data_IF_617973406109
#
_entry.id   IF_617973406109
#
_cell.length_a   1.000
_cell.length_b   1.000
_cell.length_c   1.000
_cell.angle_alpha   90.00
_cell.angle_beta   90.00
_cell.angle_gamma   90.00
#
_symmetry.space_group_name_H-M   'P 1'
#
loop_
_entity.id
_entity.type
_entity.pdbx_description
1 polymer ?
#
# COMPACT_ATOMS: atom_id res chain seq x y z
N UNK A 1 -29.06 -33.01 -13.34
CA UNK A 1 -28.26 -32.78 -12.65
C UNK A 1 -27.21 -32.47 -12.62
N UNK A 2 -26.92 -31.34 -12.25
CA UNK A 2 -26.11 -29.94 -12.92
C UNK A 2 -25.13 -30.15 -11.82
N UNK A 3 -24.10 -30.00 -11.79
CA UNK A 3 -23.01 -30.08 -10.78
C UNK A 3 -23.16 -29.09 -9.56
N UNK A 4 -22.63 -29.50 -8.79
CA UNK A 4 -22.46 -28.11 -7.55
C UNK A 4 -21.49 -27.43 -7.83
N UNK A 5 -20.36 -27.75 -8.93
CA UNK A 5 -19.08 -27.02 -9.76
C UNK A 5 -19.55 -25.86 -10.46
N UNK A 6 -20.78 -26.60 -10.66
CA UNK A 6 -21.61 -25.28 -12.11
C UNK A 6 -22.42 -23.60 -11.49
N UNK A 7 -22.29 -23.71 -10.39
CA UNK A 7 -22.71 -22.65 -9.32
C UNK A 7 -21.84 -21.34 -8.51
N UNK A 8 -20.35 -21.55 -9.20
CA UNK A 8 -19.38 -20.73 -8.92
C UNK A 8 -19.03 -19.91 -9.67
N UNK A 9 -19.56 -19.80 -11.17
CA UNK A 9 -19.95 -18.50 -11.88
C UNK A 9 -20.48 -17.78 -11.72
N UNK A 10 -20.53 -16.85 -10.93
CA UNK A 10 -20.81 -14.98 -11.26
C UNK A 10 -20.28 -14.24 -10.07
N UNK A 11 -18.91 -14.63 -9.84
CA UNK A 11 -18.22 -13.24 -8.83
C UNK A 11 -18.08 -11.83 -9.74
N UNK A 12 -19.03 -11.03 -9.22
CA UNK A 12 -18.93 -9.64 -9.96
C UNK A 12 -17.82 -8.95 -9.60
N UNK A 13 -16.22 -9.08 -10.80
CA UNK A 13 -15.88 -8.86 -10.87
C UNK A 13 -15.59 -7.51 -11.14
N UNK A 14 -15.08 -6.43 -10.45
CA UNK A 14 -14.59 -4.91 -10.56
C UNK A 14 -13.39 -5.11 -11.47
N UNK A 15 -13.32 -4.71 -12.67
CA UNK A 15 -12.14 -4.30 -13.31
C UNK A 15 -12.15 -2.94 -13.45
N UNK A 16 -11.47 -2.59 -12.73
CA UNK A 16 -11.13 -0.80 -12.75
C UNK A 16 -9.30 -0.57 -13.61
N UNK A 17 -9.58 -0.11 -14.61
CA UNK A 17 -8.52 0.36 -15.70
C UNK A 17 -7.72 1.53 -14.52
N UNK A 18 -8.50 2.42 -14.24
CA UNK A 18 -7.75 3.18 -13.26
C UNK A 18 -9.25 3.79 -12.12
N UNK A 19 -8.93 4.00 -11.44
CA UNK A 19 -9.97 4.28 -10.01
C UNK A 19 -10.71 5.22 -10.64
N UNK A 20 -9.82 6.11 -11.32
CA UNK A 20 -10.83 7.30 -12.39
C UNK A 20 -11.85 6.83 -13.14
N UNK A 21 -11.53 5.60 -13.72
CA UNK A 21 -12.71 5.08 -14.67
C UNK A 21 -14.35 4.92 -13.99
N UNK A 22 -14.05 4.70 -12.45
CA UNK A 22 -15.59 4.39 -11.82
C UNK A 22 -15.99 5.79 -11.55
N UNK A 23 -14.92 7.03 -11.15
CA UNK A 23 -15.34 8.18 -10.90
C UNK A 23 -16.15 9.18 -12.10
N UNK A 24 -15.28 8.60 -13.25
CA UNK A 24 -16.23 8.93 -14.72
C UNK A 24 -17.71 8.79 -14.53
N UNK A 25 -18.21 7.86 -14.22
CA UNK A 25 -19.37 7.02 -13.37
C UNK A 25 -19.99 7.45 -12.54
N UNK A 26 -19.77 7.58 -10.93
CA UNK A 26 -19.68 7.26 -9.91
C UNK A 26 -18.89 8.45 -9.15
N UNK A 27 -19.71 8.91 -7.92
CA UNK A 27 -19.84 9.73 -6.73
C UNK A 27 -18.35 8.94 -6.38
N UNK A 28 -17.68 9.33 -5.43
CA UNK A 28 -16.38 8.92 -4.77
C UNK A 28 -17.08 7.81 -3.39
N UNK A 29 -17.93 8.24 -3.36
CA UNK A 29 -18.43 6.55 -2.06
C UNK A 29 -19.41 5.72 -2.84
N UNK A 30 -19.87 6.43 -4.18
CA UNK A 30 -20.17 4.73 -5.12
C UNK A 30 -19.09 4.53 -5.47
N UNK A 31 -18.05 4.76 -5.81
CA UNK A 31 -17.27 3.74 -6.60
C UNK A 31 -16.66 3.25 -5.60
N UNK A 32 -15.61 3.68 -4.38
CA UNK A 32 -15.34 2.98 -3.27
C UNK A 32 -16.39 1.58 -2.45
N UNK A 33 -17.80 2.03 -2.93
CA UNK A 33 -18.68 1.14 -2.12
C UNK A 33 -18.87 -0.18 -3.52
N UNK A 34 -18.93 0.44 -4.46
CA UNK A 34 -18.89 -0.73 -5.94
C UNK A 34 -17.17 -1.62 -5.16
N UNK A 35 -16.10 -0.87 -5.34
CA UNK A 35 -15.01 -1.37 -5.04
C UNK A 35 -15.13 -2.72 -3.83
N UNK A 36 -14.89 -1.96 -2.63
CA UNK A 36 -15.15 -2.52 -1.55
C UNK A 36 -16.07 -3.73 -1.03
N UNK A 37 -17.32 -3.97 -2.04
CA UNK A 37 -17.76 -5.02 -2.42
C UNK A 37 -17.46 -6.01 -3.23
N UNK A 38 -16.57 -5.75 -4.28
CA UNK A 38 -15.66 -6.83 -5.69
C UNK A 38 -14.79 -7.79 -4.93
N UNK A 39 -15.47 -8.93 -5.28
CA UNK A 39 -14.56 -10.02 -4.33
C UNK A 39 -13.05 -9.98 -4.85
N UNK A 40 -12.56 -9.25 -5.81
CA UNK A 40 -11.31 -8.93 -6.75
C UNK A 40 -11.48 -7.37 -7.42
N UNK A 41 -10.43 -6.63 -7.06
CA UNK A 41 -10.24 -5.84 -7.47
C UNK A 41 -8.74 -5.40 -8.27
N UNK A 42 -9.25 -4.94 -9.59
CA UNK A 42 -8.18 -4.87 -10.78
C UNK A 42 -7.58 -4.04 -10.97
N UNK A 43 -6.35 -3.70 -11.21
CA UNK A 43 -5.89 -2.09 -11.52
C UNK A 43 -4.51 -2.25 -12.87
N UNK A 44 -4.93 -1.50 -13.81
CA UNK A 44 -4.01 -0.88 -14.86
C UNK A 44 -2.85 0.17 -14.45
N UNK A 45 -1.79 -0.90 -15.08
CA UNK A 45 -0.38 -0.01 -15.07
C UNK A 45 -0.23 0.59 -16.08
N UNK A 46 -0.56 1.53 -16.19
CA UNK A 46 0.78 2.59 -17.64
C UNK A 46 1.91 2.14 -17.25
N UNK A 47 2.58 1.45 -18.08
CA UNK A 47 3.57 1.29 -18.62
C UNK A 47 4.15 2.32 -19.31
N UNK A 48 5.46 2.95 -19.03
CA UNK A 48 6.22 3.91 -19.77
C UNK A 48 6.61 3.34 -21.41
N UNK A 49 6.55 1.89 -21.44
CA UNK A 49 7.01 0.92 -22.21
C UNK A 49 6.45 -0.37 -22.60
N UNK A 50 5.92 0.24 -24.14
CA UNK A 50 5.46 -0.45 -24.94
C UNK A 50 4.24 -1.85 -24.25
N UNK A 51 3.13 -1.12 -25.12
CA UNK A 51 1.58 -2.43 -24.78
C UNK A 51 1.54 -3.75 -24.58
N UNK A 52 1.61 -3.98 -22.86
CA UNK A 52 0.97 -4.75 -22.23
C UNK A 52 0.31 -4.10 -21.30
N UNK A 53 -1.09 -4.32 -21.33
CA UNK A 53 -2.44 -4.27 -20.57
C UNK A 53 -1.89 -5.07 -18.77
N UNK A 54 -1.02 -4.70 -18.83
CA UNK A 54 -0.60 -5.54 -17.04
C UNK A 54 -0.99 -4.67 -15.83
N UNK A 55 -2.09 -6.00 -15.06
CA UNK A 55 -3.26 -5.38 -14.73
C UNK A 55 -2.95 -6.06 -13.41
N UNK A 56 -2.41 -5.34 -12.25
CA UNK A 56 -2.63 -5.88 -10.76
C UNK A 56 -4.37 -6.64 -10.64
N UNK A 57 -3.69 -7.88 -10.37
CA UNK A 57 -5.20 -8.27 -9.68
C UNK A 57 -5.39 -8.61 -8.13
N UNK A 58 -5.75 -8.01 -7.13
CA UNK A 58 -6.16 -8.18 -5.64
C UNK A 58 -7.70 -8.66 -5.35
N UNK A 59 -7.47 -10.20 -4.81
CA UNK A 59 -8.30 -10.51 -4.17
C UNK A 59 -8.93 -9.35 -2.58
N UNK A 60 -9.93 -9.59 -2.42
CA UNK A 60 -10.53 -8.97 -1.18
C UNK A 60 -11.74 -10.03 -0.35
N UNK A 61 -11.21 -9.84 1.34
CA UNK A 61 -12.32 -10.69 2.05
C UNK A 61 -12.41 -10.16 2.78
N UNK A 62 -13.57 -9.38 2.98
CA UNK A 62 -14.74 -8.28 3.83
C UNK A 62 -14.67 -8.74 5.38
N UNK A 63 -14.51 -10.63 5.12
CA UNK A 63 -14.87 -11.07 6.81
C UNK A 63 -13.79 -11.44 6.86
N UNK A 64 -12.81 -11.33 7.06
CA UNK A 64 -11.06 -11.06 7.72
C UNK A 64 -11.65 -10.47 9.30
N UNK A 65 -11.72 -11.85 10.17
CA UNK A 65 -11.80 -11.82 11.73
C UNK A 65 -10.99 -10.51 12.20
N UNK A 66 -11.27 -10.13 12.90
CA UNK A 66 -10.07 -8.80 13.90
C UNK A 66 -9.24 -8.07 13.07
N UNK A 67 -9.62 -7.60 11.65
CA UNK A 67 -9.09 -6.70 11.01
C UNK A 67 -9.53 -6.51 9.95
N UNK A 68 -9.35 -4.78 9.48
CA UNK A 68 -9.86 -4.32 8.55
C UNK A 68 -8.91 -4.39 7.29
N UNK A 69 -8.16 -5.07 7.39
CA UNK A 69 -6.97 -5.23 5.99
C UNK A 69 -7.23 -5.95 4.62
N UNK A 70 -8.91 -6.42 5.23
CA UNK A 70 -9.38 -7.52 4.06
C UNK A 70 -9.70 -6.97 2.67
N UNK A 71 -9.64 -5.16 2.69
CA UNK A 71 -10.52 -4.57 1.44
C UNK A 71 -8.64 -3.76 1.10
N UNK A 72 -8.92 -3.30 -0.04
CA UNK A 72 -8.10 -2.14 -0.75
C UNK A 72 -9.06 -0.93 -0.22
N UNK A 73 -8.61 -0.09 0.93
CA UNK A 73 -8.60 1.45 1.49
C UNK A 73 -8.63 2.26 0.16
N UNK A 74 -9.53 3.61 0.20
CA UNK A 74 -9.23 4.90 -0.69
C UNK A 74 -7.52 4.99 -0.64
N UNK A 75 -7.05 5.43 0.67
CA UNK A 75 -5.92 5.82 0.53
C UNK A 75 -5.01 5.38 0.08
N UNK A 76 -5.20 4.03 -0.16
CA UNK A 76 -3.96 3.26 -1.04
C UNK A 76 -4.09 3.78 -2.61
N UNK A 77 -5.44 3.92 -2.89
CA UNK A 77 -5.40 4.67 -4.02
C UNK A 77 -4.80 5.46 -4.35
N UNK A 78 -4.82 6.38 -3.63
CA UNK A 78 -4.19 8.35 -3.37
C UNK A 78 -3.44 7.87 -3.10
N UNK A 79 -2.66 7.22 -2.72
CA UNK A 79 -1.18 7.38 -2.68
C UNK A 79 -0.45 6.27 -3.89
N UNK A 80 -1.09 5.72 -4.21
CA UNK A 80 -0.53 4.92 -5.58
C UNK A 80 -0.69 6.05 -6.89
N UNK A 81 -1.52 6.86 -6.67
CA UNK A 81 -1.25 8.08 -7.71
C UNK A 81 -0.48 8.63 -7.60
N UNK A 82 -0.40 9.54 -6.15
CA UNK A 82 0.43 10.59 -6.05
C UNK A 82 1.99 10.23 -6.73
N UNK A 83 2.40 8.83 -5.97
CA UNK A 83 3.46 7.99 -6.25
C UNK A 83 3.86 8.16 -7.89
N UNK A 84 2.74 7.90 -8.25
CA UNK A 84 2.85 7.98 -10.12
C UNK A 84 3.17 9.22 -11.02
N UNK A 85 2.88 9.98 -9.90
CA UNK A 85 2.71 10.99 -10.50
C UNK A 85 4.45 11.92 -10.01
N UNK A 86 4.24 12.01 -8.83
CA UNK A 86 5.70 12.45 -8.38
C UNK A 86 7.27 11.42 -8.50
N UNK A 87 6.91 10.10 -8.76
CA UNK A 87 8.14 9.20 -8.53
C UNK A 87 8.66 8.94 -9.87
N UNK A 88 7.66 8.55 -10.87
CA UNK A 88 7.51 7.72 -12.06
C UNK A 88 7.48 9.10 -13.06
N UNK A 89 6.80 10.18 -13.27
CA UNK A 89 7.18 11.60 -13.85
C UNK A 89 7.99 12.46 -14.03
N UNK A 90 8.95 12.23 -12.67
CA UNK A 90 9.92 13.22 -12.14
C UNK A 90 11.03 12.85 -12.43
N UNK A 91 11.73 12.30 -13.39
CA UNK A 91 13.12 11.73 -13.61
C UNK A 91 14.30 12.91 -13.26
N UNK A 92 13.71 13.91 -12.71
CA UNK A 92 15.00 14.66 -11.73
C UNK A 92 15.24 13.82 -10.67
N UNK A 93 14.95 13.04 -10.24
CA UNK A 93 14.75 12.85 -8.70
C UNK A 93 16.71 11.74 -8.54
N UNK A 94 17.63 12.49 -7.90
CA UNK A 94 18.56 11.62 -8.02
C UNK A 94 18.88 10.75 -7.09
N UNK A 95 17.75 10.46 -6.33
CA UNK A 95 17.67 9.17 -5.01
C UNK A 95 17.10 8.10 -5.83
N UNK A 96 17.68 6.87 -6.60
CA UNK A 96 17.31 5.92 -6.39
C UNK A 96 16.71 5.05 -5.44
N UNK A 97 15.27 4.40 -5.49
CA UNK A 97 14.21 3.85 -4.30
C UNK A 97 14.60 2.35 -5.29
N UNK A 98 14.65 1.26 -4.68
CA UNK A 98 15.11 -0.17 -4.69
C UNK A 98 14.81 -0.85 -3.56
N UNK A 99 14.16 -0.62 -2.53
CA UNK A 99 13.82 -1.15 -1.03
C UNK A 99 12.81 -0.96 -0.68
N UNK A 100 11.64 -1.47 -0.56
CA UNK A 100 10.40 -0.93 -0.26
C UNK A 100 9.56 -1.74 0.81
N UNK A 101 8.84 -1.03 2.09
CA UNK A 101 8.40 -1.90 3.06
C UNK A 101 6.80 -1.30 2.81
N UNK A 102 5.59 -1.99 3.30
CA UNK A 102 4.37 -1.89 3.05
C UNK A 102 3.82 -2.09 4.70
N UNK A 103 3.74 -1.22 5.54
CA UNK A 103 3.36 -1.38 6.40
C UNK A 103 1.79 -1.11 6.52
N UNK A 104 1.25 -2.08 7.45
CA UNK A 104 -0.59 -2.36 7.40
C UNK A 104 -1.05 -2.35 6.20
N UNK A 105 -0.22 -3.27 5.14
CA UNK A 105 -0.43 -3.37 3.76
C UNK A 105 -1.73 -3.65 3.37
N UNK A 106 -2.32 -4.35 4.13
CA UNK A 106 -4.34 -4.88 4.12
C UNK A 106 -4.06 -6.32 2.98
N UNK A 107 -4.71 -5.72 2.03
CA UNK A 107 -4.72 -6.67 0.81
C UNK A 107 -3.30 -7.00 0.01
N UNK A 108 -2.41 -6.20 0.54
CA UNK A 108 -0.78 -5.88 -0.19
C UNK A 108 -0.77 -5.15 -1.95
N UNK A 109 -1.89 -4.31 -2.27
CA UNK A 109 -2.38 -3.88 -3.12
C UNK A 109 -1.15 -2.69 -3.44
N UNK A 110 -0.57 -1.74 -2.72
CA UNK A 110 -0.25 -0.62 -2.48
C UNK A 110 1.81 -1.44 -2.89
N UNK A 111 1.95 -2.18 -2.35
CA UNK A 111 3.54 -2.53 -2.20
C UNK A 111 3.45 -3.34 -3.69
N UNK A 112 2.45 -4.11 -3.85
CA UNK A 112 2.10 -4.83 -5.48
C UNK A 112 2.40 -4.42 -6.10
N UNK A 113 1.96 -2.91 -6.36
CA UNK A 113 1.68 -1.52 -7.34
C UNK A 113 3.42 -0.82 -7.12
N UNK A 114 3.75 -0.78 -6.29
CA UNK A 114 4.89 0.03 -6.29
C UNK A 114 6.08 -1.36 -7.21
N UNK A 115 6.15 -2.25 -6.72
CA UNK A 115 7.10 -3.40 -7.00
C UNK A 115 7.30 -3.37 -8.44
N UNK A 116 6.21 -3.37 -9.06
CA UNK A 116 5.37 -3.56 -10.47
C UNK A 116 5.14 -2.40 -11.32
N UNK A 117 5.66 -1.04 -10.74
CA UNK A 117 5.47 0.29 -11.47
C UNK A 117 7.00 1.14 -11.44
N UNK A 118 7.80 0.69 -10.10
CA UNK A 118 9.07 1.69 -10.02
C UNK A 118 9.83 0.68 -10.73
N UNK A 119 10.86 1.45 -12.10
CA UNK A 119 11.56 0.42 -12.78
C UNK A 119 12.87 -0.10 -11.77
N UNK A 120 13.24 0.87 -10.79
CA UNK A 120 14.43 0.31 -9.77
C UNK A 120 14.23 -0.65 -8.73
N UNK A 121 13.14 -0.93 -8.56
CA UNK A 121 12.87 -2.05 -7.60
C UNK A 121 13.45 -3.07 -7.26
N UNK A 122 13.90 -3.77 -6.34
CA UNK A 122 14.57 -4.57 -6.40
C UNK A 122 13.73 -5.27 -5.02
N UNK A 123 13.94 -4.86 -4.08
CA UNK A 123 12.88 -5.61 -2.87
C UNK A 123 11.89 -4.45 -2.25
N UNK A 124 10.61 -5.40 -2.26
CA UNK A 124 9.58 -5.05 -1.47
C UNK A 124 9.02 -5.95 -0.24
N UNK A 125 8.53 -5.83 0.83
CA UNK A 125 8.51 -6.26 1.68
C UNK A 125 6.53 -6.03 2.58
N UNK A 126 6.00 -6.84 1.91
CA UNK A 126 4.56 -6.47 2.61
C UNK A 126 3.82 -7.13 4.23
N UNK A 127 3.75 -6.34 4.82
CA UNK A 127 3.68 -6.29 6.53
C UNK A 127 2.68 -6.05 7.05
N UNK A 128 1.55 -6.90 7.82
CA UNK A 128 0.33 -6.58 8.53
C UNK A 128 0.66 -7.39 9.56
N UNK A 129 -0.57 -7.30 10.10
CA UNK A 129 -1.15 -8.53 10.76
C UNK A 129 -0.86 -10.03 10.87
N UNK A 130 -0.99 -11.05 11.65
CA UNK A 130 -0.74 -12.27 10.99
C UNK A 130 -2.22 -12.75 10.32
N UNK A 131 -3.46 -12.30 10.51
CA UNK A 131 -4.70 -12.00 9.91
C UNK A 131 -4.54 -11.96 8.43
N UNK A 132 -4.55 -10.85 8.14
CA UNK A 132 -3.96 -10.58 6.71
C UNK A 132 -2.88 -11.36 5.87
N UNK A 133 -1.97 -12.53 6.39
CA UNK A 133 -0.79 -12.67 6.01
C UNK A 133 -1.33 -13.55 4.90
N UNK A 134 -2.45 -14.46 5.32
CA UNK A 134 -2.97 -15.28 4.08
C UNK A 134 -3.31 -14.81 2.53
N UNK A 135 -3.74 -13.63 2.79
CA UNK A 135 -4.58 -12.80 2.08
C UNK A 135 -3.44 -11.98 1.20
N UNK A 136 -2.44 -11.63 1.78
CA UNK A 136 -1.29 -11.09 1.18
C UNK A 136 -0.44 -11.99 0.54
N UNK A 137 -0.39 -13.13 0.86
CA UNK A 137 0.57 -14.16 -0.13
C UNK A 137 -0.54 -14.83 -1.20
N UNK A 138 -1.94 -14.95 -1.22
CA UNK A 138 -2.30 -15.10 -2.41
C UNK A 138 -2.21 -14.40 -3.22
N UNK A 139 -2.39 -13.26 -2.67
CA UNK A 139 -2.61 -11.58 -3.72
C UNK A 139 -1.01 -11.48 -4.58
N UNK A 140 -0.01 -11.47 -4.01
CA UNK A 140 1.53 -12.05 -4.17
C UNK A 140 1.75 -12.98 -5.62
N UNK A 141 0.98 -14.53 -5.01
CA UNK A 141 1.20 -15.32 -5.55
C UNK A 141 0.58 -14.99 -7.01
N UNK A 142 -0.96 -14.54 -7.41
CA UNK A 142 -1.86 -14.10 -8.15
C UNK A 142 -1.28 -12.98 -9.21
N UNK A 143 -0.53 -12.15 -8.71
CA UNK A 143 0.49 -11.40 -9.71
C UNK A 143 1.55 -11.21 -10.06
N UNK A 144 2.73 -12.48 -9.42
CA UNK A 144 3.58 -12.83 -9.79
C UNK A 144 3.72 -14.41 -10.31
N UNK A 145 3.12 -15.23 -10.16
CA UNK A 145 3.38 -16.45 -10.73
C UNK A 145 3.48 -16.49 -11.61
N UNK A 146 3.43 -16.16 -13.17
CA UNK A 146 4.10 -16.07 -14.28
C UNK A 146 5.27 -15.44 -14.45
N UNK A 147 5.92 -14.96 -13.89
CA UNK A 147 6.66 -14.63 -13.60
C UNK A 147 8.57 -15.69 -13.71
N UNK A 148 8.19 -16.36 -15.11
CA UNK A 148 9.29 -17.37 -15.09
C UNK A 148 10.52 -16.96 -15.00
N UNK A 149 11.15 -16.14 -14.82
CA UNK A 149 12.32 -14.43 -14.94
C UNK A 149 13.12 -15.06 -13.51
N UNK A 150 13.78 -16.56 -13.47
CA UNK A 150 14.44 -16.77 -12.48
C UNK A 150 15.87 -16.24 -12.51
N UNK A 151 16.02 -15.20 -13.70
CA UNK A 151 17.04 -14.20 -13.66
C UNK A 151 17.62 -12.71 -12.94
N UNK A 152 15.78 -12.47 -12.82
CA UNK A 152 15.65 -11.24 -11.42
C UNK A 152 15.88 -10.74 -10.20
N UNK A 153 16.87 -10.55 -9.90
CA UNK A 153 17.48 -10.26 -8.68
C UNK A 153 16.02 -9.63 -7.48
N UNK A 154 15.23 -8.99 -8.45
CA UNK A 154 13.82 -8.73 -7.77
C UNK A 154 13.13 -9.70 -6.69
N UNK A 155 12.33 -9.23 -5.86
CA UNK A 155 11.99 -10.03 -4.39
C UNK A 155 11.34 -9.02 -3.88
N UNK A 156 9.74 -10.13 -4.17
CA UNK A 156 8.76 -9.43 -2.86
C UNK A 156 8.36 -10.73 -2.23
N UNK A 157 8.03 -10.22 -0.93
CA UNK A 157 8.24 -11.18 0.18
C UNK A 157 7.14 -10.73 1.40
N UNK A 158 6.32 -11.68 1.72
CA UNK A 158 5.21 -11.36 2.63
C UNK A 158 5.59 -11.38 4.29
N UNK A 159 5.34 -10.81 5.63
CA UNK A 159 5.81 -11.14 6.48
C UNK A 159 4.79 -10.19 7.86
N UNK A 160 4.29 -11.45 8.93
CA UNK A 160 3.86 -10.53 9.55
C UNK A 160 4.42 -9.63 10.29
N UNK A 161 3.80 -8.29 10.93
CA UNK A 161 4.51 -7.37 11.48
C UNK A 161 2.89 -6.95 12.42
N UNK A 162 3.14 -7.13 13.80
CA UNK A 162 2.26 -6.66 15.09
C UNK A 162 3.20 -5.20 15.40
N UNK A 163 3.03 -4.32 15.26
CA UNK A 163 3.76 -2.63 15.98
C UNK A 163 3.75 -2.80 17.19
N UNK A 164 3.13 -3.56 17.77
CA UNK A 164 3.80 -3.51 19.60
C UNK A 164 4.23 -4.66 20.07
N UNK A 165 4.81 -5.73 19.01
CA UNK A 165 5.72 -6.67 18.98
C UNK A 165 7.08 -6.33 18.64
N UNK A 166 8.01 -6.18 19.89
CA UNK A 166 9.41 -5.48 19.46
C UNK A 166 9.88 -6.98 18.73
N UNK A 167 10.03 -8.10 18.96
CA UNK A 167 10.00 -9.21 18.41
C UNK A 167 9.98 -9.27 16.74
N UNK A 168 9.22 -9.00 16.36
CA UNK A 168 8.50 -8.60 14.80
C UNK A 168 9.45 -7.61 14.71
N UNK A 169 9.31 -6.31 14.79
CA UNK A 169 10.28 -5.24 14.71
C UNK A 169 11.84 -5.91 14.43
N UNK A 170 12.34 -6.34 15.44
CA UNK A 170 13.62 -6.68 15.50
C UNK A 170 14.25 -7.73 14.14
N UNK A 171 13.23 -8.89 13.94
CA UNK A 171 13.08 -9.33 12.85
C UNK A 171 13.31 -8.88 11.65
N UNK A 172 12.58 -8.17 11.47
CA UNK A 172 12.70 -7.07 10.10
C UNK A 172 13.95 -6.13 10.21
N UNK A 173 14.06 -5.59 11.17
CA UNK A 173 15.43 -4.70 11.46
C UNK A 173 16.71 -5.53 11.08
N UNK A 174 16.89 -6.75 11.26
CA UNK A 174 18.28 -8.03 11.31
C UNK A 174 17.96 -8.35 10.61
N UNK A 175 17.55 -8.25 9.18
CA UNK A 175 17.49 -8.99 8.07
C UNK A 175 18.79 -9.30 7.37
N UNK A 176 19.64 -8.36 7.67
CA UNK A 176 21.29 -8.27 6.79
C UNK A 176 20.80 -7.50 5.53
N UNK A 177 19.59 -7.08 5.25
CA UNK A 177 19.44 -6.66 3.68
C UNK A 177 19.33 -5.49 3.48
N UNK A 178 19.42 -4.66 5.38
CA UNK A 178 19.72 -3.32 5.54
C UNK A 178 18.07 -2.66 5.77
N UNK A 179 17.71 -1.03 5.50
CA UNK A 179 17.07 -0.59 5.92
C UNK A 179 16.43 -0.20 4.41
N UNK A 180 14.84 0.36 4.30
CA UNK A 180 14.27 0.64 3.29
C UNK A 180 14.18 1.66 2.83
N UNK A 181 14.27 2.28 1.79
CA UNK A 181 14.38 3.36 0.75
C UNK A 181 13.14 3.96 0.57
N UNK A 182 11.86 3.66 0.76
CA UNK A 182 10.40 4.08 0.65
C UNK A 182 10.09 3.24 2.19
N UNK A 183 8.82 3.41 2.61
CA UNK A 183 7.79 3.21 3.31
C UNK A 183 6.70 3.40 3.09
N UNK A 184 5.69 3.00 2.82
CA UNK A 184 4.44 3.13 2.95
C UNK A 184 3.35 2.97 3.89
N UNK A 185 2.83 3.76 4.10
CA UNK A 185 1.49 3.30 5.22
C UNK A 185 -0.04 3.82 4.40
N UNK A 186 -0.94 2.75 4.91
CA UNK A 186 -2.41 3.52 4.52
C UNK A 186 -3.18 3.08 5.36
N UNK A 187 -4.23 4.08 5.72
CA UNK A 187 -5.20 4.28 6.48
C UNK A 187 -4.44 3.12 7.82
N UNK A 188 -3.45 3.45 8.35
CA UNK A 188 -2.76 3.07 9.53
C UNK A 188 -3.18 3.89 11.02
N UNK A 189 -3.77 4.68 10.83
CA UNK A 189 -3.86 5.92 12.06
C UNK A 189 -5.77 5.98 12.15
N UNK A 190 -5.90 4.73 13.12
CA UNK A 190 -7.13 4.57 13.59
C UNK A 190 -7.26 3.91 15.10
N UNK A 191 -5.99 4.40 15.80
CA UNK A 191 -6.63 4.41 17.28
C UNK A 191 -4.95 4.87 18.09
N UNK A 192 -5.69 5.97 18.99
CA UNK A 192 -4.37 6.26 19.90
C UNK A 192 -3.39 5.46 20.37
N UNK A 193 -4.06 4.29 21.01
CA UNK A 193 -2.73 3.47 21.17
C UNK A 193 -1.90 2.72 20.62
N UNK A 194 -2.04 2.64 19.00
CA UNK A 194 -1.05 2.02 18.36
C UNK A 194 -0.30 3.45 17.95
N UNK A 195 -0.51 4.49 18.01
CA UNK A 195 0.32 5.55 16.71
C UNK A 195 1.85 5.82 17.80
N UNK A 196 2.08 5.52 18.67
CA UNK A 196 3.42 5.18 19.53
C UNK A 196 4.22 4.31 18.73
N UNK A 197 3.86 2.87 19.38
CA UNK A 197 4.21 1.59 18.41
C UNK A 197 4.45 2.03 16.61
N UNK A 198 3.75 2.22 15.88
CA UNK A 198 3.52 2.59 14.47
C UNK A 198 4.89 3.62 14.33
N UNK A 199 5.26 4.89 14.99
CA UNK A 199 6.00 5.62 14.98
C UNK A 199 7.51 5.33 14.97
N UNK A 200 7.09 4.13 16.07
CA UNK A 200 8.78 3.55 16.36
C UNK A 200 9.22 2.47 15.26
N UNK A 201 7.73 2.17 14.82
CA UNK A 201 7.95 0.92 13.55
C UNK A 201 8.82 1.43 12.64
N UNK A 202 7.68 2.85 12.04
CA UNK A 202 8.73 3.68 10.83
C UNK A 202 10.07 4.09 11.17
N UNK A 203 10.40 4.94 12.16
CA UNK A 203 11.45 5.30 12.20
C UNK A 203 12.38 3.82 12.36
N UNK A 204 12.36 2.72 12.79
CA UNK A 204 13.07 2.10 12.96
C UNK A 204 13.50 1.18 11.52
N UNK A 205 12.49 1.21 10.47
CA UNK A 205 12.62 0.39 9.15
C UNK A 205 13.41 1.43 8.24
N UNK A 206 13.09 2.84 8.42
CA UNK A 206 13.51 4.10 6.89
C UNK A 206 15.40 4.13 7.33
N UNK A 207 15.34 3.83 6.05
CA UNK A 207 16.88 4.23 6.32
C UNK A 207 16.83 5.84 6.25
N UNK A 208 17.86 6.04 7.25
CA UNK A 208 18.21 7.17 7.94
C UNK A 208 18.73 8.37 7.35
N UNK A 209 19.91 7.97 5.95
CA UNK A 209 20.46 8.91 4.98
C UNK A 209 19.80 9.65 3.71
N UNK A 210 18.67 8.14 3.18
CA UNK A 210 18.23 8.39 2.02
C UNK A 210 16.91 8.20 1.81
N UNK A 211 15.90 7.43 3.03
CA UNK A 211 15.10 7.04 3.03
C UNK A 211 13.48 8.30 3.21
N UNK A 212 12.53 7.49 2.56
CA UNK A 212 11.35 8.20 2.59
C UNK A 212 10.26 7.89 3.30
N UNK A 213 9.55 7.72 4.28
CA UNK A 213 8.07 7.54 4.15
C UNK A 213 6.87 8.36 4.12
N UNK A 214 5.90 7.55 3.35
CA UNK A 214 4.79 8.05 3.01
C UNK A 214 3.65 7.89 3.64
N UNK A 215 2.87 8.58 4.44
CA UNK A 215 1.35 7.80 5.40
C UNK A 215 0.32 8.67 4.85
N UNK A 216 -0.64 8.07 4.13
CA UNK A 216 -1.77 8.46 3.58
C UNK A 216 -3.28 7.68 4.42
N UNK A 217 -3.59 8.47 5.07
CA UNK A 217 -5.12 8.14 5.90
C UNK A 217 -6.04 9.03 5.69
N UNK A 218 -7.56 8.39 6.08
CA UNK A 218 -8.37 9.08 6.70
C UNK A 218 -8.81 9.41 7.77
N UNK A 219 -9.02 10.82 8.41
CA UNK A 219 -9.04 10.90 9.77
C UNK A 219 -10.35 10.71 10.36
N UNK A 220 -10.11 9.39 10.83
CA UNK A 220 -11.06 8.74 11.68
C UNK A 220 -11.14 8.51 12.98
N UNK A 221 -10.05 8.60 13.62
CA UNK A 221 -9.62 9.12 14.96
C UNK A 221 -8.95 10.38 15.14
N UNK A 222 -9.59 11.36 16.26
CA UNK A 222 -9.20 12.67 16.35
C UNK A 222 -7.56 12.47 17.04
N UNK A 223 -8.26 12.38 18.26
CA UNK A 223 -7.13 12.04 18.97
C UNK A 223 -5.74 11.30 18.70
N UNK A 224 -5.75 10.51 17.89
CA UNK A 224 -4.92 9.51 17.11
C UNK A 224 -4.22 10.51 16.26
N UNK A 225 -4.83 11.28 14.80
CA UNK A 225 -4.44 11.86 14.28
C UNK A 225 -3.86 13.17 14.69
N UNK A 226 -3.98 13.52 15.77
CA UNK A 226 -3.42 14.57 16.45
C UNK A 226 -1.97 14.65 17.00
N UNK A 227 -2.50 12.85 17.84
CA UNK A 227 -1.06 12.49 18.32
C UNK A 227 -0.11 12.04 16.91
N UNK A 228 -0.17 11.40 16.07
CA UNK A 228 0.31 11.11 14.86
C UNK A 228 1.38 12.07 14.39
N UNK A 229 0.54 13.47 14.18
CA UNK A 229 1.63 14.29 13.54
C UNK A 229 2.28 15.14 14.82
N UNK A 230 2.21 14.88 16.10
CA UNK A 230 3.00 15.59 16.74
C UNK A 230 4.20 14.88 17.13
N UNK A 231 4.05 13.43 17.24
CA UNK A 231 5.07 12.78 17.08
C UNK A 231 5.76 12.56 16.12
N UNK A 232 5.25 12.59 14.99
CA UNK A 232 6.21 12.92 13.72
C UNK A 232 6.46 13.91 13.97
N UNK A 233 6.55 14.81 13.95
CA UNK A 233 6.91 16.29 13.88
C UNK A 233 7.95 16.30 14.65
N UNK A 234 8.10 15.32 16.22
CA UNK A 234 8.95 15.51 16.62
C UNK A 234 10.44 14.48 16.65
N UNK A 235 9.76 13.62 15.70
CA UNK A 235 10.68 12.41 16.19
C UNK A 235 11.47 11.83 14.48
N UNK A 236 10.76 12.85 13.63
CA UNK A 236 11.48 12.80 12.28
C UNK A 236 11.75 14.43 12.41
N UNK A 237 13.30 14.31 11.37
CA UNK A 237 13.54 16.07 11.17
C UNK A 237 13.08 16.65 10.14
N UNK A 238 12.42 15.51 9.15
CA UNK A 238 11.35 16.43 7.92
C UNK A 238 10.53 15.29 8.16
N UNK A 239 9.36 16.94 8.61
CA UNK A 239 8.04 16.09 8.45
C UNK A 239 6.78 16.62 7.61
N UNK A 240 6.09 16.88 6.85
CA UNK A 240 5.37 17.51 6.25
C UNK A 240 3.73 17.18 5.45
N UNK A 241 2.76 17.35 6.36
CA UNK A 241 1.56 17.10 5.59
C UNK A 241 1.60 17.70 3.92
N UNK A 242 1.60 16.92 2.92
CA UNK A 242 1.52 17.63 1.81
C UNK A 242 0.33 18.38 1.84
N UNK A 243 0.42 19.70 0.79
CA UNK A 243 -0.76 19.88 0.91
C UNK A 243 -1.83 19.80 -0.31
N UNK A 244 -3.41 20.02 -0.83
CA UNK A 244 -4.55 19.12 -0.86
C UNK A 244 -4.25 20.12 -2.70
N UNK A 245 -3.59 20.74 -2.85
CA UNK A 245 -3.50 21.53 -4.30
C UNK A 245 -1.86 20.39 -5.04
N UNK A 246 -1.29 19.54 -4.20
CA UNK A 246 -0.62 18.64 -5.08
C UNK A 246 -0.89 17.37 -4.73
N UNK A 247 -1.97 17.30 -3.84
CA UNK A 247 -2.82 16.23 -3.61
C UNK A 247 -4.09 16.02 -5.27
N UNK A 248 -3.43 15.62 -6.57
CA UNK A 248 -4.64 15.87 -7.35
C UNK A 248 -4.93 14.42 -7.19
N UNK A 249 -5.92 14.17 -6.16
CA UNK A 249 -6.76 12.86 -5.89
C UNK A 249 -8.27 13.50 -5.89
N UNK A 250 -8.88 13.07 -7.55
CA UNK A 250 -9.87 13.65 -7.76
C UNK A 250 -11.09 12.67 -6.74
N UNK A 251 -10.65 11.80 -5.97
CA UNK A 251 -11.44 11.02 -5.25
C UNK A 251 -11.41 11.04 -3.61
N UNK A 252 -11.16 12.30 -2.82
CA UNK A 252 -11.50 12.38 -1.86
C UNK A 252 -11.28 13.35 -1.18
N UNK A 253 -12.06 14.69 -0.67
CA UNK A 253 -11.32 15.55 0.20
C UNK A 253 -10.65 15.20 1.29
N UNK A 254 -11.12 14.09 1.98
CA UNK A 254 -11.03 13.64 3.39
C UNK A 254 -9.29 13.17 3.45
N UNK A 255 -8.94 12.47 2.92
CA UNK A 255 -7.46 11.45 2.78
C UNK A 255 -6.38 12.63 2.92
N UNK A 256 -5.74 12.54 3.71
CA UNK A 256 -4.52 13.33 4.21
C UNK A 256 -3.01 12.37 4.33
N UNK A 257 -2.25 13.32 3.15
CA UNK A 257 -1.06 12.54 3.10
C UNK A 257 0.31 13.07 3.63
N UNK A 258 1.17 12.59 4.34
CA UNK A 258 2.19 12.65 4.90
C UNK A 258 3.50 12.39 4.09
N UNK A 259 4.52 13.21 3.88
CA UNK A 259 5.86 12.89 3.76
C UNK A 259 6.66 12.90 4.86
N UNK A 260 7.79 12.16 5.02
CA UNK A 260 8.48 11.87 6.59
C UNK A 260 10.22 11.58 5.92
N UNK A 261 10.85 12.13 6.74
CA UNK A 261 12.57 11.76 6.88
C UNK A 261 13.28 12.17 8.20
N UNK A 262 13.73 10.93 8.59
CA UNK A 262 14.98 11.01 9.67
C UNK A 262 15.77 12.20 9.22
#
# INVERSE_FOLDING_TARGET
MTSESDKEEQQEHVIVAQYQDLLAKLSPDEAFFEMANSPIVSFRIDSSSTVSDEVIRVEQKQELENSCGGIVWESAFALAEYLRKRVLKNQKQKTVIRDCIDIGAGTGFLGIWVHKTIPNMERTVLTDTIECFDLMQRNVERNFSNDNDDSSSKTIDVKPLDWTSKKDLDALATTGRGKFDLLLATDVIFAERLVEPLIRCLKTLIDPEKGVCYVCAQPRDKLAFELFQELSAKEFSQFRKVPEEELDFSFDAECKLFEMRL
#
